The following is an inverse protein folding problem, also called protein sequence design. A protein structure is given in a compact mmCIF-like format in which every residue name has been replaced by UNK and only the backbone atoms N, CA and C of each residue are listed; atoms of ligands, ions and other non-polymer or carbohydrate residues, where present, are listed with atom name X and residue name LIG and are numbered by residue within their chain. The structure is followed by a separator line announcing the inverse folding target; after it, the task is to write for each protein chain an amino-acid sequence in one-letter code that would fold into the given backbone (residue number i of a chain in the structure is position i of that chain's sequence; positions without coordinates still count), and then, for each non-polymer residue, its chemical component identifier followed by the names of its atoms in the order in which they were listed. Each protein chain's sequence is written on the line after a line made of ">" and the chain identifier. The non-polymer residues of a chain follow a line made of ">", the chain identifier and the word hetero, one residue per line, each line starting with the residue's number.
data_IF_458062956485
#
_entry.id   IF_458062956485
#
_cell.length_a   1.000
_cell.length_b   1.000
_cell.length_c   1.000
_cell.angle_alpha   90.00
_cell.angle_beta   90.00
_cell.angle_gamma   90.00
#
_symmetry.space_group_name_H-M   'P 1'
#
loop_
_entity.id
_entity.type
_entity.pdbx_description
1 polymer ?
#
# COMPACT_ATOMS: atom_id res chain seq x y z
N UNK A 1 3.52 11.01 11.21
CA UNK A 1 2.54 9.43 11.33
C UNK A 1 2.58 9.08 12.90
N UNK A 2 1.81 8.69 13.35
CA UNK A 2 1.71 7.84 14.86
C UNK A 2 1.79 6.37 15.05
N UNK A 3 2.02 5.84 15.54
CA UNK A 3 3.07 4.09 16.06
C UNK A 3 2.34 4.01 17.44
N UNK A 4 1.02 3.09 17.15
CA UNK A 4 0.67 2.24 17.94
C UNK A 4 0.83 1.06 18.40
N UNK A 5 0.51 0.30 19.51
CA UNK A 5 0.87 -0.77 19.73
C UNK A 5 0.17 -1.75 20.72
N UNK A 6 -1.16 -2.50 20.05
CA UNK A 6 -2.67 -2.74 21.03
C UNK A 6 -1.83 -4.13 22.13
N UNK A 7 -2.33 -3.85 22.58
CA UNK A 7 -2.36 -4.96 24.12
C UNK A 7 -3.11 -6.53 22.87
N UNK A 8 -2.66 -7.38 23.41
CA UNK A 8 -3.31 -8.52 22.97
C UNK A 8 -5.13 -8.61 23.41
N UNK A 9 -5.62 -7.90 24.32
CA UNK A 9 -7.15 -7.70 24.44
C UNK A 9 -7.33 -6.60 23.59
N UNK A 10 -6.63 -5.77 23.36
CA UNK A 10 -7.33 -4.46 22.41
C UNK A 10 -7.07 -5.77 21.03
N UNK A 11 -6.60 -6.01 20.76
CA UNK A 11 -6.38 -6.64 19.16
C UNK A 11 -7.22 -7.58 18.97
N UNK A 12 -8.06 -8.12 20.11
CA UNK A 12 -8.93 -8.85 19.40
C UNK A 12 -10.17 -8.47 18.65
N UNK A 13 -10.20 -7.09 19.17
CA UNK A 13 -12.07 -6.23 18.43
C UNK A 13 -11.13 -5.59 17.66
N UNK A 14 -10.96 -5.44 15.85
CA UNK A 14 -10.88 -4.55 15.42
C UNK A 14 -11.23 -3.37 15.31
N UNK A 15 -12.37 -3.23 15.07
CA UNK A 15 -13.60 -2.09 15.22
C UNK A 15 -13.20 -1.25 16.16
N UNK A 16 -13.28 -0.99 17.51
CA UNK A 16 -12.83 -0.97 19.27
C UNK A 16 -11.51 -0.42 18.86
N UNK A 17 -10.57 -1.27 18.64
CA UNK A 17 -9.47 -0.95 18.63
C UNK A 17 -9.11 0.54 17.31
N UNK A 18 -10.00 0.29 16.64
CA UNK A 18 -8.88 1.33 15.11
C UNK A 18 -9.75 2.51 15.19
N UNK A 19 -11.31 2.52 15.98
CA UNK A 19 -12.08 3.60 16.52
C UNK A 19 -11.12 4.67 17.56
N UNK A 20 -10.55 3.65 18.51
CA UNK A 20 -9.53 4.43 19.72
C UNK A 20 -8.38 5.14 18.65
N UNK A 21 -7.77 4.36 17.61
CA UNK A 21 -6.33 5.23 17.18
C UNK A 21 -6.72 5.86 16.44
N UNK A 22 -7.75 6.24 15.27
CA UNK A 22 -8.04 7.38 14.52
C UNK A 22 -8.48 8.78 15.03
N UNK A 23 -9.22 8.47 16.66
CA UNK A 23 -9.17 9.31 17.46
C UNK A 23 -8.02 9.80 18.13
N UNK A 24 -7.00 8.66 18.13
CA UNK A 24 -5.64 9.24 18.67
C UNK A 24 -5.08 9.83 17.83
N UNK A 25 -4.79 9.24 16.49
CA UNK A 25 -4.06 9.83 15.26
C UNK A 25 -4.44 11.27 15.08
N UNK A 26 -5.65 11.92 15.58
CA UNK A 26 -6.04 13.29 15.24
C UNK A 26 -6.11 13.79 14.00
N UNK A 27 -5.46 14.90 13.24
CA UNK A 27 -5.55 15.23 11.77
C UNK A 27 -4.41 14.66 11.20
N UNK A 28 -3.62 13.33 11.70
CA UNK A 28 -2.75 13.07 10.79
C UNK A 28 -3.47 11.65 9.77
N UNK A 29 -3.30 11.53 8.66
CA UNK A 29 -4.14 11.06 7.05
C UNK A 29 -3.93 9.81 7.60
N UNK A 30 -2.53 9.06 7.75
CA UNK A 30 -2.08 7.64 8.19
C UNK A 30 -1.63 7.67 10.02
N UNK A 31 -1.57 6.44 10.26
CA UNK A 31 -0.99 5.86 11.54
C UNK A 31 -0.29 4.51 11.28
N UNK A 32 0.98 3.81 11.75
CA UNK A 32 0.84 2.47 11.78
C UNK A 32 0.57 2.11 13.25
N UNK A 33 0.23 0.78 12.99
CA UNK A 33 -0.19 -0.40 14.55
C UNK A 33 0.75 -1.81 14.01
N UNK A 34 1.38 -1.45 15.29
CA UNK A 34 2.61 -2.80 15.34
C UNK A 34 1.85 -3.94 16.04
N UNK A 35 1.23 -5.00 15.64
CA UNK A 35 0.37 -6.33 16.36
C UNK A 35 1.34 -6.71 17.20
N UNK A 36 0.63 -7.23 18.27
CA UNK A 36 1.06 -7.84 19.58
C UNK A 36 2.27 -9.16 19.37
N UNK A 37 3.22 -8.82 19.99
CA UNK A 37 4.60 -9.97 19.68
C UNK A 37 3.97 -11.59 19.60
N UNK A 38 4.12 -11.97 18.86
CA UNK A 38 3.73 -13.60 18.19
C UNK A 38 2.85 -13.49 17.80
N UNK A 39 1.81 -12.33 17.18
CA UNK A 39 0.67 -12.80 16.18
C UNK A 39 1.62 -12.98 15.09
N UNK A 40 0.43 -13.95 14.20
CA UNK A 40 1.30 -14.13 12.83
C UNK A 40 0.07 -14.38 11.68
N UNK A 41 -0.03 -13.73 10.66
CA UNK A 41 -1.44 -13.63 10.21
C UNK A 41 -1.33 -15.20 9.49
N UNK A 42 -0.29 -15.65 9.10
CA UNK A 42 0.12 -16.96 7.80
C UNK A 42 1.19 -17.81 8.82
N UNK A 43 0.63 -19.15 9.52
CA UNK A 43 1.53 -20.36 10.31
C UNK A 43 2.16 -20.54 9.44
N UNK A 44 2.16 -21.31 8.22
CA UNK A 44 3.09 -21.74 7.16
C UNK A 44 3.97 -20.99 6.34
N UNK A 45 4.26 -19.96 6.75
CA UNK A 45 5.55 -18.68 5.90
C UNK A 45 4.72 -18.62 4.90
N UNK A 46 5.84 -17.66 3.94
CA UNK A 46 5.57 -17.88 2.72
C UNK A 46 6.68 -18.29 1.28
N UNK A 47 7.51 -19.30 1.83
CA UNK A 47 8.08 -19.69 1.05
C UNK A 47 7.46 -20.95 -0.19
N UNK A 48 6.30 -21.28 -0.04
CA UNK A 48 5.64 -22.13 -1.15
C UNK A 48 4.64 -21.32 -1.58
N UNK A 49 4.68 -19.94 -1.77
CA UNK A 49 3.50 -19.03 -2.18
C UNK A 49 3.02 -19.65 -3.56
N UNK A 50 1.82 -20.32 -4.62
CA UNK A 50 1.35 -20.75 -5.50
C UNK A 50 0.61 -19.41 -5.76
N UNK A 51 1.27 -17.80 -6.57
CA UNK A 51 0.50 -16.98 -7.16
C UNK A 51 0.87 -16.50 -8.60
N UNK A 52 0.29 -16.33 -9.45
CA UNK A 52 0.23 -15.63 -10.11
C UNK A 52 0.65 -14.50 -10.18
N UNK A 53 1.29 -13.37 -10.92
CA UNK A 53 1.37 -11.74 -10.92
C UNK A 53 0.38 -11.29 -12.31
N UNK A 54 -0.58 -11.25 -12.20
CA UNK A 54 -1.79 -10.64 -13.06
C UNK A 54 -1.12 -9.41 -13.55
N UNK A 55 -1.13 -9.43 -14.81
CA UNK A 55 -0.67 -7.78 -15.82
C UNK A 55 -0.07 -7.04 -14.88
N UNK A 56 1.28 -7.76 -14.59
CA UNK A 56 2.40 -6.58 -13.99
C UNK A 56 2.14 -5.00 -14.92
N UNK A 57 2.21 -4.44 -13.85
CA UNK A 57 2.63 -2.94 -14.29
C UNK A 57 4.09 -2.02 -14.40
N UNK A 58 4.14 -1.56 -15.21
CA UNK A 58 5.99 -1.18 -15.57
C UNK A 58 5.66 0.31 -15.24
N UNK A 59 6.18 0.55 -14.69
CA UNK A 59 5.98 2.24 -13.49
C UNK A 59 7.01 3.19 -14.62
N UNK A 60 6.39 3.79 -16.02
CA UNK A 60 7.23 4.72 -16.18
C UNK A 60 6.89 6.36 -15.74
N UNK A 61 8.24 7.31 -15.87
CA UNK A 61 7.97 8.33 -14.99
C UNK A 61 8.52 9.40 -16.06
N UNK A 62 6.84 10.67 -16.12
CA UNK A 62 7.71 12.05 -16.86
C UNK A 62 7.41 12.68 -15.47
N UNK A 63 8.23 13.86 -15.99
CA UNK A 63 8.77 15.41 -15.30
C UNK A 63 9.49 15.74 -15.05
N UNK A 64 10.21 16.39 -13.90
CA UNK A 64 11.41 16.87 -13.24
C UNK A 64 10.94 17.56 -12.26
N UNK A 65 11.71 17.91 -11.01
CA UNK A 65 12.02 18.93 -10.12
C UNK A 65 11.16 18.52 -8.60
N UNK A 66 10.78 17.31 -8.69
CA UNK A 66 9.68 16.55 -7.53
C UNK A 66 8.46 16.83 -7.90
N UNK A 67 8.15 17.25 -9.11
CA UNK A 67 6.63 16.88 -10.17
C UNK A 67 6.38 16.16 -11.15
N UNK A 68 5.91 14.70 -11.29
CA UNK A 68 6.11 13.77 -11.88
C UNK A 68 4.50 13.07 -12.03
N UNK A 69 4.62 12.94 -13.44
CA UNK A 69 3.59 11.71 -13.85
C UNK A 69 3.97 10.01 -14.13
N UNK A 70 2.82 9.58 -13.48
CA UNK A 70 3.21 8.47 -13.84
C UNK A 70 2.13 7.50 -15.08
N UNK A 71 3.23 6.84 -15.90
CA UNK A 71 2.43 6.57 -17.26
C UNK A 71 2.76 4.78 -16.99
N UNK A 72 1.36 3.99 -16.45
CA UNK A 72 1.36 2.60 -16.66
C UNK A 72 1.70 1.54 -17.84
N UNK A 73 2.48 0.73 -18.40
CA UNK A 73 2.68 0.15 -19.05
C UNK A 73 2.17 -1.83 -18.58
N UNK A 74 1.06 -2.31 -19.32
CA UNK A 74 0.84 -3.41 -18.67
C UNK A 74 1.92 -4.25 -19.48
N UNK A 75 2.29 -5.69 -18.51
CA UNK A 75 3.11 -6.16 -18.81
C UNK A 75 2.83 -8.20 -18.69
N UNK A 76 2.85 -8.86 -19.89
CA UNK A 76 2.54 -9.99 -19.62
C UNK A 76 2.08 -10.43 -18.29
N UNK A 77 1.03 -11.67 -17.54
CA UNK A 77 0.89 -12.03 -16.57
C UNK A 77 1.85 -13.24 -16.52
N UNK A 78 2.86 -13.41 -15.19
CA UNK A 78 3.66 -14.18 -15.23
C UNK A 78 3.60 -15.35 -13.10
N UNK A 79 4.21 -16.31 -13.51
CA UNK A 79 4.55 -16.99 -11.56
C UNK A 79 5.02 -15.72 -10.85
N UNK A 80 4.83 -16.13 -9.52
CA UNK A 80 5.68 -15.30 -8.38
C UNK A 80 7.12 -15.59 -9.01
N UNK A 81 7.49 -16.48 -8.67
CA UNK A 81 9.58 -16.76 -8.83
C UNK A 81 9.83 -15.64 -10.31
N UNK A 82 8.67 -16.00 -11.50
CA UNK A 82 9.55 -15.37 -12.61
C UNK A 82 9.54 -13.93 -12.21
N UNK A 83 8.37 -13.06 -11.74
CA UNK A 83 8.63 -12.05 -11.23
C UNK A 83 9.45 -11.60 -10.12
N UNK A 84 10.05 -12.65 -8.76
CA UNK A 84 11.06 -12.38 -7.79
C UNK A 84 12.25 -12.03 -8.81
N UNK A 85 12.73 -13.14 -9.76
CA UNK A 85 14.12 -12.95 -10.84
C UNK A 85 14.36 -11.65 -11.63
N UNK A 86 13.03 -11.09 -11.74
CA UNK A 86 13.65 -9.90 -12.50
C UNK A 86 13.45 -8.86 -11.54
N UNK A 87 12.70 -8.77 -10.61
CA UNK A 87 13.03 -7.43 -9.69
C UNK A 87 14.44 -7.47 -8.80
N UNK A 88 14.35 -8.44 -8.65
CA UNK A 88 16.33 -8.74 -7.93
C UNK A 88 16.99 -8.42 -7.93
N UNK A 89 17.38 -8.17 -9.35
CA UNK A 89 18.40 -7.12 -10.29
C UNK A 89 18.58 -6.39 -9.47
N UNK A 90 17.50 -5.42 -9.15
CA UNK A 90 17.29 -4.18 -9.17
C UNK A 90 17.47 -4.13 -7.30
N UNK A 91 17.33 -4.69 -6.39
CA UNK A 91 16.83 -4.81 -4.70
C UNK A 91 17.86 -4.43 -4.10
N UNK A 92 19.18 -5.01 -4.76
CA UNK A 92 20.87 -4.21 -4.42
C UNK A 92 21.19 -2.87 -3.81
N UNK A 93 20.23 -1.88 -4.94
CA UNK A 93 20.28 -0.55 -4.77
C UNK A 93 20.02 -0.23 -3.76
N UNK A 94 19.40 -0.65 -2.33
CA UNK A 94 18.63 0.06 -1.74
C UNK A 94 19.59 -0.92 -0.19
N UNK A 95 20.24 -1.92 -0.35
CA UNK A 95 20.67 -2.36 0.88
C UNK A 95 22.10 -1.46 2.01
N UNK A 96 21.83 -1.91 2.59
CA UNK A 96 22.70 -1.06 3.98
C UNK A 96 23.09 0.00 4.19
N UNK A 97 21.51 1.14 3.33
CA UNK A 97 21.34 2.49 3.52
C UNK A 97 20.67 2.73 4.46
N UNK A 98 20.83 4.14 5.26
CA UNK A 98 19.60 3.83 6.20
C UNK A 98 18.33 4.63 5.33
N UNK A 99 17.21 5.58 6.23
CA UNK A 99 15.98 5.49 5.52
C UNK A 99 16.25 6.69 4.46
N UNK A 100 17.37 7.75 5.13
CA UNK A 100 17.18 9.09 4.40
C UNK A 100 17.99 8.98 3.12
N UNK A 101 18.88 7.95 3.12
CA UNK A 101 19.98 7.67 1.25
C UNK A 101 18.85 7.17 0.82
N UNK A 102 18.15 6.02 1.42
CA UNK A 102 16.96 5.23 0.51
C UNK A 102 16.42 6.72 -0.34
N UNK A 103 15.45 7.14 0.70
CA UNK A 103 14.68 8.29 0.01
C UNK A 103 15.30 8.91 -1.28
N UNK A 104 16.39 9.47 -0.38
CA UNK A 104 17.30 10.34 -1.62
C UNK A 104 17.73 10.00 -2.87
N UNK A 105 17.90 8.34 -2.77
CA UNK A 105 18.47 7.65 -3.76
C UNK A 105 17.14 7.40 -4.84
N UNK A 106 15.87 6.85 -4.14
CA UNK A 106 14.54 6.98 -4.74
C UNK A 106 14.42 8.53 -5.62
N UNK A 107 14.38 9.16 -5.59
CA UNK A 107 13.86 10.71 -5.60
C UNK A 107 14.72 10.82 -7.15
N UNK A 108 16.23 10.91 -6.23
CA UNK A 108 17.44 11.11 -7.13
C UNK A 108 17.32 10.17 -8.93
N UNK A 109 17.02 8.79 -8.58
CA UNK A 109 16.89 7.86 -9.59
C UNK A 109 15.39 7.36 -10.15
N UNK A 110 14.34 8.00 -9.78
CA UNK A 110 13.01 8.07 -9.85
C UNK A 110 12.56 7.51 -11.59
N UNK A 111 13.72 8.65 -12.52
CA UNK A 111 13.20 8.28 -13.82
C UNK A 111 14.13 6.95 -14.71
N UNK A 112 15.02 6.79 -14.23
CA UNK A 112 15.57 5.88 -14.65
C UNK A 112 15.70 4.80 -14.13
N UNK A 113 15.14 2.97 -15.35
CA UNK A 113 14.60 2.10 -14.85
C UNK A 113 13.68 2.05 -14.90
N UNK A 114 12.41 1.50 -15.32
CA UNK A 114 10.73 1.57 -14.91
C UNK A 114 10.91 0.11 -14.54
N UNK A 115 10.56 0.07 -12.70
CA UNK A 115 10.16 -0.43 -11.98
C UNK A 115 8.66 -1.35 -12.41
N UNK A 116 8.35 -2.53 -12.16
CA UNK A 116 8.06 -3.67 -12.49
C UNK A 116 6.94 -3.48 -10.90
N UNK A 117 5.56 -3.79 -10.84
CA UNK A 117 5.31 -3.32 -10.03
C UNK A 117 3.78 -4.46 -9.92
N UNK A 118 3.54 -5.27 -9.40
CA UNK A 118 2.39 -6.62 -9.30
C UNK A 118 1.24 -6.30 -8.26
N UNK A 119 0.11 -5.62 -8.80
CA UNK A 119 -0.30 -4.80 -7.74
C UNK A 119 -2.04 -5.38 -8.49
N UNK A 120 -2.97 -5.30 -7.18
CA UNK A 120 -4.51 -5.57 -7.57
C UNK A 120 -4.84 -6.86 -7.75
N UNK A 121 -4.39 -8.11 -7.37
CA UNK A 121 -4.17 -9.29 -7.48
C UNK A 121 -5.37 -9.61 -6.67
N UNK A 122 -6.50 -10.30 -6.68
CA UNK A 122 -7.52 -10.82 -5.98
C UNK A 122 -7.12 -11.55 -4.63
N UNK A 123 -7.31 -11.64 -3.49
CA UNK A 123 -7.12 -12.32 -2.81
C UNK A 123 -6.75 -12.27 -1.42
N UNK A 124 -6.24 -12.89 -0.04
CA UNK A 124 -5.71 -12.84 0.82
C UNK A 124 -4.58 -14.08 1.27
N UNK A 125 -3.54 -13.49 1.42
CA UNK A 125 -2.78 -14.74 1.94
C UNK A 125 -2.90 -14.88 3.68
N UNK A 126 -3.61 -14.39 4.43
CA UNK A 126 -3.99 -14.65 6.15
C UNK A 126 -4.68 -15.88 6.04
N UNK A 127 -4.49 -16.64 6.89
CA UNK A 127 -5.33 -18.25 7.88
C UNK A 127 -6.66 -17.32 8.28
N UNK A 128 -7.79 -17.95 7.98
CA UNK A 128 -8.68 -18.00 8.20
C UNK A 128 -9.13 -17.87 9.82
N UNK A 129 -9.91 -16.87 10.37
CA UNK A 129 -10.02 -16.77 11.97
C UNK A 129 -8.99 -16.33 12.54
N UNK A 130 -7.97 -15.74 11.82
CA UNK A 130 -7.21 -15.03 12.42
C UNK A 130 -7.32 -13.81 12.91
N UNK A 131 -7.49 -13.18 14.07
CA UNK A 131 -7.37 -11.52 14.34
C UNK A 131 -6.72 -10.60 13.61
N UNK A 132 -8.16 -9.97 13.08
CA UNK A 132 -7.22 -8.78 11.82
C UNK A 132 -6.79 -9.23 10.79
N UNK A 133 -7.77 -10.34 10.44
CA UNK A 133 -7.98 -10.95 8.93
C UNK A 133 -8.52 -9.93 7.97
N UNK A 134 -7.56 -9.32 7.19
CA UNK A 134 -8.29 -8.07 6.33
C UNK A 134 -9.77 -8.82 5.54
N UNK A 135 -9.39 -10.12 4.59
CA UNK A 135 -10.70 -10.73 4.30
C UNK A 135 -11.97 -10.97 5.50
N UNK A 136 -11.87 -10.95 6.81
CA UNK A 136 -12.61 -11.43 7.28
C UNK A 136 -13.40 -10.11 8.14
N UNK A 137 -13.00 -8.73 8.39
CA UNK A 137 -12.72 -7.60 8.92
C UNK A 137 -14.35 -7.56 9.10
N UNK A 138 -14.83 -7.33 10.48
CA UNK A 138 -15.98 -6.94 10.51
C UNK A 138 -16.76 -5.55 10.81
N UNK A 139 -16.81 -5.14 9.88
CA UNK A 139 -17.03 -3.31 9.91
C UNK A 139 -18.68 -3.11 9.26
N UNK A 140 -19.08 -1.57 9.27
CA UNK A 140 -20.51 -1.58 8.83
C UNK A 140 -20.47 -1.38 6.78
N UNK A 141 -19.30 -1.53 6.51
CA UNK A 141 -19.02 -1.61 5.40
C UNK A 141 -19.55 -3.02 4.71
N UNK A 142 -19.19 -3.85 5.72
CA UNK A 142 -19.60 -5.63 5.26
C UNK A 142 -21.19 -5.47 5.52
N UNK A 143 -21.36 -4.99 6.37
CA UNK A 143 -22.87 -5.51 7.30
C UNK A 143 -23.85 -4.62 6.14
N UNK A 144 -23.13 -3.56 5.32
CA UNK A 144 -24.29 -2.75 4.61
C UNK A 144 -23.87 -3.57 3.09
N UNK A 145 -23.30 -4.11 2.78
CA UNK A 145 -22.89 -4.34 1.40
C UNK A 145 -23.07 -5.61 1.19
N UNK A 146 -23.66 -6.19 3.13
CA UNK A 146 -23.45 -7.79 2.35
C UNK A 146 -24.24 -8.78 1.16
N UNK A 147 -24.35 -8.55 0.20
CA UNK A 147 -24.47 -9.31 -0.64
C UNK A 147 -23.71 -8.68 -2.29
N UNK A 148 -23.00 -7.66 -2.11
CA UNK A 148 -22.11 -7.05 -3.09
C UNK A 148 -20.89 -7.21 -2.88
N UNK A 149 -20.21 -7.36 -3.36
CA UNK A 149 -18.81 -7.86 -3.29
C UNK A 149 -18.17 -6.67 -4.59
N UNK A 150 -17.50 -6.00 -3.82
CA UNK A 150 -16.37 -4.84 -4.96
C UNK A 150 -15.15 -5.34 -4.74
N UNK A 151 -14.46 -6.05 -5.77
CA UNK A 151 -12.97 -5.70 -5.54
C UNK A 151 -12.31 -4.44 -5.40
N UNK A 152 -11.36 -5.02 -4.27
CA UNK A 152 -10.22 -3.81 -3.66
C UNK A 152 -11.36 -3.13 -2.59
N UNK A 153 -12.31 -3.01 -2.55
CA UNK A 153 -13.06 -2.04 -1.31
C UNK A 153 -13.74 -3.36 -0.26
N UNK A 154 -14.44 -4.34 -0.52
CA UNK A 154 -14.43 -5.71 0.08
C UNK A 154 -13.68 -6.75 -0.15
N UNK A 155 -12.92 -7.24 -0.82
CA UNK A 155 -12.40 -8.07 -1.17
C UNK A 155 -11.00 -7.67 -1.17
N UNK A 156 -9.66 -8.21 -0.21
CA UNK A 156 -8.67 -7.72 -0.42
C UNK A 156 -7.54 -7.61 -1.60
N UNK A 157 -6.77 -7.28 -1.50
CA UNK A 157 -5.44 -6.93 -2.70
C UNK A 157 -4.50 -7.69 -2.38
N UNK A 158 -3.70 -7.99 -2.70
CA UNK A 158 -2.15 -8.47 -2.76
C UNK A 158 -1.63 -8.05 -3.96
N UNK A 159 -0.36 -7.16 -3.04
CA UNK A 159 0.28 -6.68 -3.94
C UNK A 159 2.01 -6.83 -3.74
N UNK A 160 2.93 -6.50 -4.69
CA UNK A 160 3.93 -7.61 -4.72
C UNK A 160 5.08 -6.13 -5.30
N UNK A 161 5.88 -5.52 -4.07
CA UNK A 161 6.77 -4.47 -4.88
C UNK A 161 7.70 -4.97 -5.33
N UNK A 162 8.60 -3.95 -5.85
CA UNK A 162 10.37 -4.53 -6.22
C UNK A 162 10.77 -2.97 -6.05
N UNK A 163 11.68 -2.47 -6.70
CA UNK A 163 12.67 -1.26 -5.67
C UNK A 163 12.12 -0.32 -7.04
N UNK A 164 11.94 0.75 -6.35
CA UNK A 164 11.27 1.99 -6.72
C UNK A 164 9.53 1.69 -7.22
N UNK A 165 8.89 0.78 -6.79
CA UNK A 165 7.65 0.42 -7.24
C UNK A 165 7.41 1.95 -6.32
N UNK A 166 6.11 2.07 -7.58
CA UNK A 166 5.22 3.34 -6.10
C UNK A 166 4.06 3.30 -6.46
N UNK A 167 3.02 4.01 -5.39
CA UNK A 167 1.56 4.16 -6.15
C UNK A 167 1.73 6.09 -5.71
N UNK A 168 0.47 6.66 -6.85
CA UNK A 168 0.51 8.14 -6.54
C UNK A 168 0.11 9.00 -5.79
N UNK A 169 -0.56 9.92 -5.55
CA UNK A 169 -0.86 10.51 -4.38
C UNK A 169 -2.86 10.68 -4.99
N UNK A 170 -3.39 9.76 -3.92
CA UNK A 170 -4.85 9.70 -3.58
C UNK A 170 -5.18 9.55 -2.34
N UNK A 171 -6.61 10.02 -2.21
CA UNK A 171 -7.35 9.16 -0.80
C UNK A 171 -8.08 8.14 -1.66
N UNK A 172 -8.25 7.30 -0.97
CA UNK A 172 -9.15 5.75 -1.24
C UNK A 172 -10.93 6.37 -1.95
N UNK A 173 -11.16 5.22 -2.04
CA UNK A 173 -12.44 5.96 -2.95
C UNK A 173 -13.78 5.97 -1.95
N UNK A 174 -14.28 6.86 -2.34
CA UNK A 174 -15.80 7.31 -1.52
C UNK A 174 -14.74 7.84 -0.57
N UNK A 175 -13.34 8.46 -0.04
CA UNK A 175 -12.82 8.84 0.94
C UNK A 175 -12.71 7.67 2.31
N UNK A 176 -12.98 6.46 1.93
CA UNK A 176 -12.81 5.20 2.88
C UNK A 176 -11.65 5.44 3.35
N UNK A 177 -11.79 4.53 4.58
CA UNK A 177 -10.81 4.00 5.24
C UNK A 177 -9.67 2.88 4.52
N UNK A 178 -8.23 2.95 4.62
CA UNK A 178 -7.93 2.08 3.54
C UNK A 178 -7.20 0.90 5.56
N UNK A 179 -6.87 -0.39 4.93
CA UNK A 179 -6.01 -0.97 5.92
C UNK A 179 -4.35 -2.08 5.10
N UNK A 180 -3.41 -1.47 4.83
CA UNK A 180 -2.39 -2.29 4.93
C UNK A 180 -1.69 -3.40 5.77
N UNK A 181 -1.66 -4.60 5.48
CA UNK A 181 -0.37 -5.44 5.93
C UNK A 181 0.79 -5.39 5.15
N UNK A 182 1.65 -5.21 5.56
CA UNK A 182 3.13 -5.59 4.71
C UNK A 182 3.24 -6.85 5.57
N UNK A 183 2.93 -8.58 4.58
CA UNK A 183 3.26 -9.61 4.84
C UNK A 183 4.89 -9.93 5.41
N UNK A 184 5.96 -9.75 4.06
CA UNK A 184 7.54 -10.17 4.49
C UNK A 184 7.82 -8.92 3.23
N UNK A 185 9.18 -9.33 3.25
CA UNK A 185 10.02 -8.85 2.38
C UNK A 185 10.87 -7.24 2.33
N UNK A 186 10.96 -6.02 2.15
CA UNK A 186 11.01 -5.08 2.20
C UNK A 186 10.62 -3.59 2.61
N UNK A 187 10.90 -3.04 3.26
CA UNK A 187 10.03 -1.82 4.07
C UNK A 187 9.22 -0.88 2.73
N UNK A 188 8.24 -0.54 2.99
CA UNK A 188 7.11 -0.12 2.52
C UNK A 188 7.18 1.35 2.98
N UNK A 189 7.51 2.67 2.32
CA UNK A 189 7.42 4.28 2.56
C UNK A 189 6.59 4.71 2.71
N UNK A 190 5.82 5.52 3.28
CA UNK A 190 4.55 6.61 3.08
C UNK A 190 4.89 7.56 3.48
N UNK A 191 4.08 8.37 2.51
CA UNK A 191 4.23 10.04 2.51
C UNK A 191 2.34 10.08 3.22
N UNK A 192 2.18 10.96 4.23
CA UNK A 192 0.85 11.14 3.92
C UNK A 192 0.70 12.52 4.47
N UNK A 193 -0.55 13.66 4.51
CA UNK A 193 -0.97 14.99 4.16
C UNK A 193 -1.61 15.04 5.88
N UNK A 194 -1.46 15.76 6.36
CA UNK A 194 -2.54 16.29 7.42
C UNK A 194 -4.13 16.47 6.83
N UNK A 195 -5.06 15.96 7.41
CA UNK A 195 -6.39 16.05 7.10
C UNK A 195 -6.63 17.56 6.81
N UNK A 196 -6.12 18.27 7.85
CA UNK A 196 -6.47 19.71 7.70
C UNK A 196 -5.93 20.87 6.24
N UNK A 197 -4.92 19.96 6.12
CA UNK A 197 -4.44 20.78 4.67
C UNK A 197 -4.85 20.18 3.33
N UNK A 198 -6.15 18.94 3.55
CA UNK A 198 -6.34 18.75 2.19
C UNK A 198 -6.52 19.20 1.54
N UNK A 199 -7.42 20.33 1.05
CA UNK A 199 -7.57 21.57 0.19
C UNK A 199 -6.69 22.70 -0.35
N UNK A 200 -5.29 22.62 0.24
CA UNK A 200 -3.77 23.17 0.05
C UNK A 200 -3.14 22.07 -0.57
N UNK A 201 -3.42 21.10 -0.84
CA UNK A 201 -2.74 20.06 -1.62
C UNK A 201 -3.50 19.86 -2.66
N UNK A 202 -4.96 19.67 -2.65
CA UNK A 202 -5.58 19.79 -3.85
C UNK A 202 -5.77 21.32 -4.76
N UNK A 203 -5.26 21.86 -4.24
CA UNK A 203 -5.23 23.49 -4.89
C UNK A 203 -4.01 23.32 -5.48
N UNK A 204 -2.69 23.40 -4.49
CA UNK A 204 -0.80 22.98 -5.26
C UNK A 204 -1.33 21.93 -5.89
N UNK A 205 -1.88 20.46 -6.27
CA UNK A 205 -1.92 19.86 -7.18
C UNK A 205 -2.92 20.20 -8.67
N UNK A 206 -4.04 21.20 -8.40
CA UNK A 206 -4.80 21.78 -9.73
C UNK A 206 -3.83 23.03 -10.16
N UNK A 207 -2.70 23.41 -9.39
CA UNK A 207 -1.81 24.49 -10.21
C UNK A 207 -0.56 24.13 -10.69
N UNK A 208 -0.43 22.80 -10.54
CA UNK A 208 0.88 22.05 -10.72
C UNK A 208 0.39 21.25 -11.90
N UNK A 209 -0.87 20.82 -12.03
CA UNK A 209 -1.74 19.40 -13.41
C UNK A 209 -2.95 20.52 -13.82
N UNK A 210 -2.71 21.74 -14.23
CA UNK A 210 -3.77 22.13 -15.16
C UNK A 210 -4.50 22.07 -16.02
N UNK A 211 -3.65 21.27 -17.11
CA UNK A 211 -4.19 20.76 -18.06
C UNK A 211 -5.11 19.42 -17.98
N UNK A 212 -4.55 18.47 -16.85
CA UNK A 212 -5.12 17.24 -15.99
C UNK A 212 -6.49 17.74 -15.12
N UNK A 213 -6.23 18.42 -14.78
CA UNK A 213 -7.25 19.25 -13.83
C UNK A 213 -8.87 19.72 -14.57
N UNK A 214 -8.19 20.59 -15.45
CA UNK A 214 -9.59 21.13 -16.32
C UNK A 214 -10.11 19.39 -17.35
N UNK A 215 -9.59 18.19 -17.40
CA UNK A 215 -10.46 17.08 -17.94
C UNK A 215 -10.81 16.01 -16.90
N UNK A 216 -10.44 16.20 -15.40
CA UNK A 216 -11.25 16.06 -14.44
C UNK A 216 -10.57 16.01 -13.13
#
# INVERSE_FOLDING_TARGET
>A
MPVFRPTKKEFKNFSSCIEKYVKLAGNSGAFKVMPPKGWKPRKEGYENLDLTVQHPIEQNVWGSNGVYELLYMLRESRSLDKYRKLVSKTEHSATKKTHAEIEKLFWKTLKLNAPLYGADIEGSLMDKGTPWNLAELDTCLKDGLDTLQLSGVNNPYIYIGGWKTMFGWHKEDLDLYSINYLHFGAPKYWYSIDLDSNSDFEGLARKTFTERFEKC
#
